data_IF_906411525776
#
_entry.id   IF_906411525776
#
_cell.length_a   1.000
_cell.length_b   1.000
_cell.length_c   1.000
_cell.angle_alpha   90.00
_cell.angle_beta   90.00
_cell.angle_gamma   90.00
#
_symmetry.space_group_name_H-M   'P 1'
#
loop_
_entity.id
_entity.type
_entity.pdbx_description
1 polymer ?
#
# COMPACT_ATOMS: atom_id res chain seq x y z
N UNK A 1 6.86 26.10 -9.48
CA UNK A 1 6.80 25.89 -8.15
C UNK A 1 5.78 24.96 -7.72
N UNK A 2 6.39 23.54 -7.66
CA UNK A 2 5.83 22.47 -8.00
C UNK A 2 5.40 22.43 -6.30
N UNK A 3 3.85 22.14 -5.73
CA UNK A 3 3.61 21.95 -4.43
C UNK A 3 3.79 20.60 -3.89
N UNK A 4 5.01 20.58 -3.20
CA UNK A 4 4.67 19.02 -3.07
C UNK A 4 3.34 18.26 -2.08
N UNK A 5 2.82 17.57 -2.68
CA UNK A 5 1.67 16.74 -2.06
C UNK A 5 1.87 16.96 -0.63
N UNK A 6 1.15 17.33 0.72
CA UNK A 6 1.53 17.34 1.92
C UNK A 6 0.41 16.24 2.02
N UNK A 7 0.78 15.28 1.96
CA UNK A 7 0.26 13.96 2.08
C UNK A 7 -0.15 14.53 4.05
N UNK A 8 -1.31 13.86 3.94
CA UNK A 8 -2.46 14.45 5.50
C UNK A 8 -1.40 12.87 6.04
N UNK A 9 -0.14 13.20 7.12
CA UNK A 9 -0.10 11.77 8.02
C UNK A 9 -0.91 11.73 8.57
N UNK A 10 -2.09 10.34 8.82
CA UNK A 10 -2.23 10.33 9.89
C UNK A 10 -1.56 9.66 10.96
N UNK A 11 -1.07 10.12 12.78
CA UNK A 11 -0.57 10.30 13.54
C UNK A 11 -1.10 9.03 14.11
N UNK A 12 -0.64 7.91 13.87
CA UNK A 12 -0.87 5.98 14.56
C UNK A 12 0.47 6.54 15.61
N UNK A 13 -0.29 6.21 17.08
CA UNK A 13 0.27 5.74 18.00
C UNK A 13 0.72 3.61 17.92
N UNK A 14 1.71 3.49 17.82
CA UNK A 14 1.89 2.04 18.21
C UNK A 14 3.25 1.63 19.41
N UNK A 15 2.74 0.47 19.80
CA UNK A 15 3.41 -0.20 20.73
C UNK A 15 4.42 -1.16 20.06
N UNK A 16 5.61 -0.79 20.53
CA UNK A 16 6.73 -2.28 19.79
C UNK A 16 7.87 -2.39 21.09
N UNK A 17 8.24 -3.27 20.45
CA UNK A 17 9.26 -4.19 21.80
C UNK A 17 10.65 -3.07 21.61
N UNK A 18 11.17 -3.06 22.96
CA UNK A 18 12.01 -2.33 22.93
C UNK A 18 13.04 -2.42 22.02
N UNK A 19 14.02 -3.49 22.36
CA UNK A 19 14.71 -4.13 21.32
C UNK A 19 15.06 -3.86 19.48
N UNK A 20 13.44 -3.71 19.18
CA UNK A 20 13.16 -3.01 17.77
C UNK A 20 13.01 -1.51 17.74
N UNK A 21 13.01 -0.65 18.80
CA UNK A 21 12.67 0.73 18.55
C UNK A 21 14.19 1.27 18.61
N UNK A 22 15.01 0.19 19.80
CA UNK A 22 16.82 0.40 19.94
C UNK A 22 17.67 0.45 18.76
N UNK A 23 16.90 -0.90 17.22
CA UNK A 23 17.99 -1.50 16.29
C UNK A 23 17.34 -0.32 15.04
N UNK A 24 15.66 0.37 15.22
CA UNK A 24 15.24 1.30 14.32
C UNK A 24 16.44 2.77 15.04
N UNK A 25 16.52 3.53 15.91
CA UNK A 25 17.22 4.65 16.58
C UNK A 25 18.89 4.60 16.11
N UNK A 26 19.37 3.39 16.25
CA UNK A 26 20.65 3.06 15.48
C UNK A 26 20.87 3.26 14.34
N UNK A 27 19.74 2.22 13.30
CA UNK A 27 19.70 2.49 11.94
C UNK A 27 19.68 4.07 11.34
N UNK A 28 18.98 4.95 12.26
CA UNK A 28 18.38 5.96 12.26
C UNK A 28 19.96 7.03 12.07
N UNK A 29 20.62 6.65 13.36
CA UNK A 29 21.75 7.29 13.30
C UNK A 29 22.96 7.58 12.19
N UNK A 30 23.27 5.59 11.88
CA UNK A 30 24.28 5.70 11.09
C UNK A 30 23.82 6.04 10.15
N UNK A 31 22.71 6.13 9.48
CA UNK A 31 21.73 6.77 8.01
C UNK A 31 21.90 8.43 8.02
N UNK A 32 21.82 9.03 9.20
CA UNK A 32 21.25 10.38 8.93
C UNK A 32 20.16 10.83 8.92
N UNK A 33 19.23 9.78 9.42
CA UNK A 33 18.02 9.81 8.93
C UNK A 33 17.30 10.08 9.59
N UNK A 34 16.05 10.38 9.99
CA UNK A 34 15.12 10.83 11.00
C UNK A 34 14.65 9.04 11.82
N UNK A 35 14.47 9.06 12.98
CA UNK A 35 13.70 7.86 13.55
C UNK A 35 12.72 7.34 12.74
N UNK A 36 11.41 8.26 12.67
CA UNK A 36 10.43 8.16 12.17
C UNK A 36 10.23 7.40 10.62
N UNK A 37 11.44 7.98 10.00
CA UNK A 37 11.69 7.39 8.40
C UNK A 37 12.23 5.95 8.87
N UNK A 38 12.98 5.55 10.28
CA UNK A 38 13.82 4.72 9.78
C UNK A 38 12.96 3.10 10.42
N UNK A 39 11.32 3.54 10.90
CA UNK A 39 10.22 2.81 11.74
C UNK A 39 9.33 2.74 10.31
N UNK A 40 9.24 3.75 9.13
CA UNK A 40 8.42 3.67 8.24
C UNK A 40 9.40 2.31 7.25
N UNK A 41 10.61 2.91 7.04
CA UNK A 41 11.26 1.80 6.33
C UNK A 41 11.50 0.11 6.79
N UNK A 42 11.27 0.01 8.14
CA UNK A 42 11.31 -1.38 8.88
C UNK A 42 9.82 -1.86 8.50
N UNK A 43 8.83 -1.07 8.84
CA UNK A 43 7.48 -1.22 8.50
C UNK A 43 7.37 -1.69 6.81
N UNK A 44 7.65 -0.85 5.78
CA UNK A 44 7.57 -1.42 4.71
C UNK A 44 8.25 -2.70 4.46
N UNK A 45 9.46 -2.87 4.58
CA UNK A 45 10.38 -3.91 4.50
C UNK A 45 9.48 -5.10 5.34
N UNK A 46 9.05 -5.06 6.51
CA UNK A 46 8.41 -6.45 7.07
C UNK A 46 6.77 -6.55 6.26
N UNK A 47 6.09 -5.73 5.55
CA UNK A 47 4.58 -5.69 4.49
C UNK A 47 5.36 -6.05 3.70
N UNK A 48 6.39 -6.38 2.89
CA UNK A 48 6.86 -6.52 1.65
C UNK A 48 7.89 -8.05 2.11
N UNK A 49 8.60 -8.43 3.37
CA UNK A 49 9.09 -9.29 3.56
C UNK A 49 7.96 -10.19 3.03
N UNK A 50 6.93 -10.19 3.92
CA UNK A 50 5.55 -11.27 3.22
C UNK A 50 5.30 -11.33 1.81
N UNK A 51 5.23 -10.50 0.80
CA UNK A 51 5.57 -10.57 -0.44
C UNK A 51 6.76 -11.76 -0.80
N UNK A 52 6.52 -12.77 -1.68
CA UNK A 52 7.39 -13.87 -1.96
C UNK A 52 8.47 -13.04 -2.97
N UNK A 53 9.50 -13.32 -2.84
CA UNK A 53 10.70 -12.88 -3.34
C UNK A 53 10.66 -12.46 -5.12
N UNK A 54 9.50 -13.42 -5.98
CA UNK A 54 8.82 -13.82 -7.33
C UNK A 54 8.03 -12.72 -7.30
N UNK A 55 7.62 -12.14 -6.49
CA UNK A 55 6.50 -10.96 -6.52
C UNK A 55 7.49 -9.55 -6.26
N UNK A 56 8.28 -9.43 -5.55
CA UNK A 56 9.33 -8.72 -5.48
C UNK A 56 10.09 -8.28 -6.36
N UNK A 57 10.53 -9.25 -7.43
CA UNK A 57 11.45 -9.34 -8.54
C UNK A 57 10.36 -8.88 -9.74
N UNK A 58 9.36 -9.40 -9.73
CA UNK A 58 8.10 -9.06 -11.01
C UNK A 58 7.78 -7.61 -11.15
N UNK A 59 7.34 -7.36 -9.37
CA UNK A 59 7.23 -5.62 -9.48
C UNK A 59 8.15 -4.65 -9.80
N UNK A 60 9.36 -4.78 -9.53
CA UNK A 60 10.20 -4.27 -9.83
C UNK A 60 10.60 -4.58 -11.59
N UNK A 61 10.26 -5.39 -12.35
CA UNK A 61 10.30 -5.42 -13.51
C UNK A 61 9.44 -4.21 -14.00
N UNK A 62 8.10 -4.93 -13.79
CA UNK A 62 6.79 -3.73 -14.03
C UNK A 62 7.18 -2.35 -13.96
N UNK A 63 7.52 -1.85 -12.75
CA UNK A 63 7.83 -0.60 -12.76
C UNK A 63 9.16 -0.27 -13.46
N UNK A 64 10.06 -1.05 -14.07
CA UNK A 64 10.87 -0.46 -15.37
C UNK A 64 10.40 -0.22 -16.56
N UNK A 65 9.26 -1.46 -16.62
CA UNK A 65 9.12 -1.30 -18.33
C UNK A 65 7.96 -0.27 -18.60
N UNK A 66 7.24 0.03 -17.42
CA UNK A 66 6.20 1.15 -17.27
C UNK A 66 6.60 2.32 -16.90
N UNK A 67 7.93 2.18 -16.50
CA UNK A 67 8.61 3.78 -16.41
C UNK A 67 8.12 4.49 -15.49
N UNK A 68 7.49 3.93 -14.37
CA UNK A 68 6.60 4.83 -13.04
C UNK A 68 7.67 4.51 -11.71
N UNK A 69 7.34 5.52 -10.95
CA UNK A 69 8.00 5.30 -9.69
C UNK A 69 6.85 4.40 -8.71
N UNK A 70 7.55 3.65 -7.84
CA UNK A 70 7.16 2.97 -6.86
C UNK A 70 5.71 3.22 -6.28
N UNK A 71 5.40 4.90 -5.68
CA UNK A 71 3.98 5.23 -5.45
C UNK A 71 2.98 5.23 -6.83
N UNK A 72 3.56 5.40 -7.86
CA UNK A 72 2.35 5.95 -8.62
C UNK A 72 2.11 4.16 -9.49
N UNK A 73 2.80 3.10 -9.04
CA UNK A 73 2.51 1.42 -9.24
C UNK A 73 1.68 1.08 -8.08
N UNK A 74 1.99 1.63 -7.05
CA UNK A 74 1.17 0.76 -5.73
C UNK A 74 -0.46 1.94 -5.75
N UNK A 75 -0.41 3.18 -6.41
CA UNK A 75 -1.50 3.79 -6.70
C UNK A 75 -2.31 2.53 -7.95
N UNK A 76 -1.70 2.77 -8.75
CA UNK A 76 -2.33 1.49 -9.87
C UNK A 76 -2.96 0.21 -9.54
N UNK A 77 -2.10 -0.08 -9.03
CA UNK A 77 -2.74 -1.85 -8.45
C UNK A 77 -3.89 -1.62 -7.14
N UNK A 78 -3.81 -0.49 -6.78
CA UNK A 78 -4.80 -0.14 -5.79
C UNK A 78 -6.29 0.32 -6.36
N UNK A 79 -5.73 1.55 -7.42
CA UNK A 79 -6.74 1.71 -8.01
C UNK A 79 -7.74 0.69 -8.71
N UNK A 80 -6.72 -0.19 -9.31
CA UNK A 80 -7.53 -1.38 -10.66
C UNK A 80 -7.92 -2.53 -9.37
N UNK A 81 -7.22 -2.66 -8.42
CA UNK A 81 -8.62 -3.62 -7.21
C UNK A 81 -9.48 -2.60 -6.64
N UNK A 82 -9.72 -2.02 -6.09
CA UNK A 82 -10.70 -1.19 -5.81
C UNK A 82 -12.09 -1.08 -6.33
N UNK A 83 -11.68 -0.96 -8.07
CA UNK A 83 -12.45 -1.00 -9.22
C UNK A 83 -13.33 -2.27 -9.38
N UNK A 84 -12.09 -3.27 -9.30
CA UNK A 84 -12.97 -4.82 -9.16
C UNK A 84 -14.00 -4.93 -7.93
N UNK A 85 -13.28 -4.52 -6.80
CA UNK A 85 -14.13 -4.50 -5.79
C UNK A 85 -15.76 -3.90 -5.78
N UNK A 86 -15.44 -2.77 -6.14
CA UNK A 86 -17.50 -1.96 -6.72
C UNK A 86 -17.65 -2.91 -7.67
N UNK A 87 -17.17 -3.12 -8.96
CA UNK A 87 -18.04 -4.06 -9.90
C UNK A 87 -18.45 -5.55 -9.28
N UNK A 88 -17.64 -5.90 -8.55
CA UNK A 88 -18.61 -7.48 -7.74
C UNK A 88 -19.41 -7.05 -6.66
N UNK A 89 -19.21 -6.22 -6.16
CA UNK A 89 -20.14 -5.03 -5.58
C UNK A 89 -22.05 -5.21 -6.26
N UNK A 90 -21.65 -4.37 -6.98
CA UNK A 90 -22.50 -4.15 -7.97
C UNK A 90 -23.17 -5.39 -8.60
N UNK A 91 -22.60 -6.35 -9.33
CA UNK A 91 -23.08 -7.60 -9.47
C UNK A 91 -23.59 -8.57 -8.34
N UNK A 92 -23.18 -8.46 -7.07
CA UNK A 92 -23.97 -9.07 -5.75
C UNK A 92 -25.17 -8.27 -5.74
N UNK A 93 -25.25 -7.25 -5.60
CA UNK A 93 -26.77 -6.36 -5.09
C UNK A 93 -27.45 -6.13 -7.01
N UNK A 94 -27.00 -6.35 -7.88
CA UNK A 94 -27.94 -7.10 -9.01
C UNK A 94 -28.31 -8.32 -8.93
N UNK A 95 -27.77 -9.49 -8.44
CA UNK A 95 -28.56 -10.78 -8.42
C UNK A 95 -29.25 -10.68 -6.69
N UNK A 96 -29.03 -9.69 -6.05
CA UNK A 96 -29.98 -9.95 -5.00
C UNK A 96 -31.58 -8.93 -5.40
N UNK A 97 -31.41 -8.57 -6.83
CA UNK A 97 -32.77 -7.69 -7.40
C UNK A 97 -33.62 -8.39 -7.31
N UNK A 98 -34.93 -8.33 -6.62
CA UNK A 98 -36.37 -8.86 -6.85
C UNK A 98 -36.23 -9.34 -8.54
N UNK A 99 -36.80 -10.82 -9.02
CA UNK A 99 -37.29 -10.50 -10.55
C UNK A 99 -39.09 -10.01 -10.21
N UNK A 100 -39.18 -9.10 -10.70
CA UNK A 100 -39.85 -8.45 -11.20
C UNK A 100 -40.84 -9.37 -12.23
N UNK A 101 -41.80 -10.14 -11.56
CA UNK A 101 -42.54 -10.68 -12.59
C UNK A 101 -43.64 -9.67 -13.38
N UNK A 102 -43.16 -9.70 -14.74
CA UNK A 102 -44.09 -9.63 -15.80
C UNK A 102 -45.39 -10.52 -15.55
N UNK A 103 -46.41 -9.93 -15.13
CA UNK A 103 -47.73 -10.23 -15.41
C UNK A 103 -48.30 -9.24 -16.92
N UNK A 104 -48.19 -10.92 -17.52
CA UNK A 104 -48.96 -10.99 -18.42
C UNK A 104 -50.56 -10.65 -18.15
#
# INVERSE_FOLDING_TARGET
>A
MAKTPTEELEMVTMRLPSPLLDRARKDGQERGRPFAHSIRAALEIFFFHQMAREMADTMVEDMKQLGVTREEYFRSLLDARYRQLIARQVLADAQDAPRVKKKR
#
